data_IF_282881574272
#
_entry.id   IF_282881574272
#
_cell.length_a   1.000
_cell.length_b   1.000
_cell.length_c   1.000
_cell.angle_alpha   90.00
_cell.angle_beta   90.00
_cell.angle_gamma   90.00
#
_symmetry.space_group_name_H-M   'P 1'
#
loop_
_entity.id
_entity.type
_entity.pdbx_description
1 polymer ?
#
# COMPACT_ATOMS: atom_id res chain seq x y z
N UNK A 1 47.63 15.73 5.13
CA UNK A 1 46.16 15.62 4.69
C UNK A 1 45.40 15.62 5.59
N UNK A 2 45.14 16.12 6.74
CA UNK A 2 44.64 15.46 8.30
C UNK A 2 44.35 16.90 9.16
N UNK A 3 44.59 17.99 8.70
CA UNK A 3 44.51 19.47 9.49
C UNK A 3 43.38 20.48 8.82
N UNK A 4 42.35 19.82 7.92
CA UNK A 4 41.04 20.48 7.58
C UNK A 4 40.06 19.73 7.86
N UNK A 5 39.98 18.39 8.39
CA UNK A 5 39.01 17.82 8.87
C UNK A 5 38.86 18.03 10.32
N UNK A 6 39.80 18.30 11.33
CA UNK A 6 39.31 18.51 12.59
C UNK A 6 38.71 20.02 12.73
N UNK A 7 38.96 21.37 11.82
CA UNK A 7 38.43 22.57 11.65
C UNK A 7 37.13 22.52 11.83
N UNK A 8 36.58 21.43 10.95
CA UNK A 8 34.88 21.37 10.94
C UNK A 8 33.89 20.99 11.86
N UNK A 9 34.71 20.38 12.48
CA UNK A 9 33.96 19.14 13.86
C UNK A 9 33.98 20.39 14.67
N UNK A 10 34.90 21.14 15.50
CA UNK A 10 35.49 21.97 16.15
C UNK A 10 34.34 23.27 15.72
N UNK A 11 33.69 23.41 15.23
CA UNK A 11 32.50 24.68 14.18
C UNK A 11 31.08 24.19 14.76
N UNK A 12 31.03 22.84 14.51
CA UNK A 12 29.91 21.78 14.53
C UNK A 12 29.19 21.84 16.07
N UNK A 13 30.22 21.68 17.18
CA UNK A 13 30.12 21.40 18.36
C UNK A 13 29.96 22.36 19.27
N UNK A 14 30.27 24.03 18.60
CA UNK A 14 30.28 25.19 19.49
C UNK A 14 28.35 25.29 18.77
N UNK A 15 28.01 25.37 17.89
CA UNK A 15 26.58 25.64 17.87
C UNK A 15 25.74 24.90 18.55
N UNK A 16 26.00 24.21 19.50
CA UNK A 16 25.27 23.51 19.88
C UNK A 16 25.33 23.91 21.56
N UNK A 17 25.80 25.24 21.98
CA UNK A 17 26.17 25.53 22.88
C UNK A 17 25.40 27.24 23.56
N UNK A 18 24.96 28.07 22.35
CA UNK A 18 24.32 29.46 22.35
C UNK A 18 22.78 29.94 22.48
N UNK A 19 22.18 29.25 22.22
CA UNK A 19 21.30 29.76 22.73
C UNK A 19 20.23 29.13 23.72
N UNK A 20 20.68 28.53 24.45
CA UNK A 20 19.83 28.41 26.20
C UNK A 20 20.94 29.75 26.97
N UNK A 21 20.28 30.34 26.89
CA UNK A 21 19.98 31.07 28.42
C UNK A 21 19.90 32.89 28.17
N UNK A 22 18.40 33.24 28.43
CA UNK A 22 18.22 34.65 28.86
C UNK A 22 16.91 34.51 28.50
N UNK A 23 15.50 34.59 29.37
CA UNK A 23 15.34 35.02 31.10
C UNK A 23 13.87 34.42 31.62
N UNK A 24 14.22 33.97 32.89
CA UNK A 24 12.54 33.08 33.16
C UNK A 24 12.88 32.42 34.54
N UNK A 25 12.93 32.68 35.43
CA UNK A 25 12.87 31.80 36.97
C UNK A 25 11.71 31.55 36.53
N UNK A 26 11.27 30.12 36.50
CA UNK A 26 10.30 29.39 37.45
C UNK A 26 10.75 28.04 37.24
N UNK A 27 11.58 27.45 38.71
CA UNK A 27 11.68 26.11 38.44
C UNK A 27 10.57 25.34 38.23
N UNK A 28 10.39 24.56 37.30
CA UNK A 28 9.59 23.34 36.73
C UNK A 28 10.99 21.96 37.37
N UNK A 29 9.55 20.78 38.27
CA UNK A 29 11.05 19.92 38.42
C UNK A 29 10.96 19.46 37.69
N UNK A 30 11.99 18.96 37.21
CA UNK A 30 12.35 17.59 36.40
C UNK A 30 11.40 16.90 36.08
N UNK A 31 11.23 16.75 34.36
CA UNK A 31 10.20 15.94 34.03
C UNK A 31 10.23 14.28 34.43
N UNK A 32 9.60 14.12 34.90
CA UNK A 32 10.02 12.71 35.51
C UNK A 32 9.62 11.15 34.63
N UNK A 33 8.65 11.53 33.67
CA UNK A 33 8.15 10.51 32.73
C UNK A 33 9.09 10.47 31.32
N UNK A 34 9.89 9.25 31.47
CA UNK A 34 11.33 9.31 30.22
C UNK A 34 11.39 7.38 30.24
N UNK A 35 11.47 7.13 28.79
CA UNK A 35 11.62 6.01 29.06
C UNK A 35 12.21 5.74 27.05
N UNK A 36 12.65 4.50 26.87
CA UNK A 36 13.03 4.20 25.59
C UNK A 36 12.66 2.49 25.04
N UNK A 37 11.86 2.01 24.76
CA UNK A 37 11.46 0.46 25.03
C UNK A 37 11.65 -0.20 23.27
N UNK A 38 12.50 -1.00 23.24
CA UNK A 38 12.83 -2.03 22.12
C UNK A 38 11.60 -2.69 22.28
N UNK A 39 10.67 -3.38 21.04
CA UNK A 39 9.57 -4.28 21.26
C UNK A 39 10.18 -5.92 21.07
N UNK A 40 10.67 -6.29 21.98
CA UNK A 40 11.17 -7.34 21.84
C UNK A 40 10.47 -9.21 22.20
N UNK A 41 9.41 -9.16 22.74
CA UNK A 41 8.74 -10.20 22.77
C UNK A 41 7.02 -10.14 23.51
N UNK A 42 6.50 -8.55 23.61
CA UNK A 42 5.33 -8.22 24.60
C UNK A 42 4.68 -7.77 23.87
N UNK A 43 3.41 -7.92 24.20
CA UNK A 43 2.05 -7.97 22.45
C UNK A 43 1.54 -6.90 22.59
N UNK A 44 2.18 -6.44 21.14
CA UNK A 44 0.98 -5.31 20.71
C UNK A 44 0.25 -5.12 20.33
N UNK A 45 -1.39 -4.53 20.64
CA UNK A 45 -2.23 -4.68 19.84
C UNK A 45 -2.94 -3.48 19.24
N UNK A 46 -2.86 -3.62 17.86
CA UNK A 46 -3.14 -2.84 16.98
C UNK A 46 -4.99 -3.28 16.84
N UNK A 47 -5.50 -2.45 16.93
CA UNK A 47 -7.06 -2.30 16.35
C UNK A 47 -7.62 -4.17 17.28
N UNK A 48 -7.00 -4.64 18.31
CA UNK A 48 -7.03 -5.43 19.06
C UNK A 48 -6.61 -6.78 18.65
N UNK A 49 -5.60 -6.36 17.43
CA UNK A 49 -5.03 -7.83 17.05
C UNK A 49 -3.92 -7.70 17.82
N UNK A 50 -3.23 -9.02 17.87
CA UNK A 50 -1.78 -9.11 18.17
C UNK A 50 -0.91 -9.37 17.26
N UNK A 51 -0.10 -8.21 16.72
CA UNK A 51 0.95 -8.16 15.71
C UNK A 51 2.34 -8.87 16.19
N UNK A 52 2.21 -9.49 15.41
CA UNK A 52 4.14 -10.47 15.15
C UNK A 52 4.90 -9.25 14.83
N UNK A 53 5.53 -8.98 15.81
CA UNK A 53 6.74 -8.20 15.88
C UNK A 53 7.82 -8.58 14.77
N UNK A 54 7.80 -9.89 14.43
CA UNK A 54 9.30 -10.32 13.18
C UNK A 54 8.66 -9.80 11.83
N UNK A 55 7.61 -9.20 11.80
CA UNK A 55 7.09 -8.57 10.43
C UNK A 55 7.09 -7.26 10.60
N UNK A 56 7.94 -6.47 12.00
CA UNK A 56 7.73 -4.73 12.28
C UNK A 56 9.77 -5.08 12.95
N UNK A 57 10.72 -5.19 12.00
CA UNK A 57 11.86 -5.29 12.81
C UNK A 57 12.33 -4.00 12.96
N UNK A 58 13.10 -3.65 13.93
CA UNK A 58 13.55 -2.41 14.74
C UNK A 58 12.75 -1.18 15.26
N UNK A 59 11.27 -2.25 15.51
CA UNK A 59 10.00 -1.29 16.08
C UNK A 59 10.59 -0.66 17.59
N UNK A 60 10.52 0.84 17.83
CA UNK A 60 10.50 0.63 19.41
C UNK A 60 9.19 1.93 19.45
N UNK A 61 9.45 2.09 21.13
CA UNK A 61 8.27 3.66 21.26
C UNK A 61 9.09 4.15 22.76
N UNK A 62 9.28 5.67 22.04
CA UNK A 62 10.20 6.32 23.10
C UNK A 62 9.16 7.39 23.69
N UNK A 63 9.23 7.09 24.94
CA UNK A 63 7.85 8.29 25.77
C UNK A 63 9.32 9.65 26.00
N UNK A 64 9.10 10.71 26.26
CA UNK A 64 9.93 12.04 26.29
C UNK A 64 8.81 12.64 27.39
N UNK A 65 9.10 13.41 28.41
CA UNK A 65 8.53 14.30 29.28
C UNK A 65 8.38 15.35 28.84
N UNK A 66 7.66 16.43 28.45
CA UNK A 66 7.17 17.63 28.49
C UNK A 66 7.13 18.29 29.71
N UNK A 67 6.57 17.86 30.45
CA UNK A 67 5.94 18.85 31.52
C UNK A 67 5.41 17.04 32.48
N UNK A 68 4.79 17.74 33.85
CA UNK A 68 4.58 16.60 34.96
C UNK A 68 2.90 15.93 33.91
N UNK A 69 2.48 16.34 33.25
CA UNK A 69 0.85 16.07 32.99
C UNK A 69 0.74 15.68 31.54
N UNK A 70 2.31 15.56 30.96
CA UNK A 70 2.45 16.23 29.11
C UNK A 70 3.61 15.14 28.66
N UNK A 71 3.28 14.02 28.05
CA UNK A 71 4.32 13.19 27.68
C UNK A 71 4.33 13.51 25.94
N UNK A 72 5.44 13.27 25.24
CA UNK A 72 5.60 12.89 23.72
C UNK A 72 5.88 11.43 23.33
N UNK A 73 4.75 10.65 23.15
CA UNK A 73 5.00 9.25 23.08
C UNK A 73 5.73 9.07 21.13
N UNK A 74 6.63 8.76 20.86
CA UNK A 74 6.74 8.66 19.66
C UNK A 74 6.92 6.79 19.52
N UNK A 75 6.29 6.66 17.94
CA UNK A 75 6.50 5.15 17.77
C UNK A 75 6.92 4.91 16.39
N UNK A 76 8.37 4.15 16.42
CA UNK A 76 8.80 4.18 15.11
C UNK A 76 8.59 2.57 14.55
N UNK A 77 8.80 2.66 13.39
CA UNK A 77 7.98 1.54 12.40
C UNK A 77 7.26 0.38 12.93
N UNK A 78 6.24 0.51 13.39
CA UNK A 78 4.81 -0.27 13.58
C UNK A 78 3.81 -0.10 13.02
N UNK A 79 3.34 0.84 12.51
CA UNK A 79 1.88 1.65 11.94
C UNK A 79 2.45 1.69 10.87
N UNK A 80 2.10 1.33 9.59
CA UNK A 80 1.91 1.43 8.02
C UNK A 80 1.87 2.70 7.98
N UNK A 81 2.46 3.46 6.65
CA UNK A 81 2.52 4.91 6.49
C UNK A 81 2.90 5.58 7.61
N UNK A 82 4.25 5.23 8.66
CA UNK A 82 4.58 6.17 9.52
C UNK A 82 5.88 5.80 9.59
N UNK A 83 7.17 6.13 9.55
CA UNK A 83 8.57 6.00 9.91
C UNK A 83 8.23 6.01 11.48
N UNK A 84 7.87 7.14 11.85
CA UNK A 84 7.73 7.59 13.15
C UNK A 84 5.87 8.19 13.53
N UNK A 85 5.46 7.56 13.98
CA UNK A 85 4.18 8.20 14.84
C UNK A 85 4.50 8.92 15.96
N UNK A 86 4.09 10.36 16.02
CA UNK A 86 4.46 11.03 17.46
C UNK A 86 3.56 12.16 17.74
N UNK A 87 2.85 11.79 19.06
CA UNK A 87 1.43 11.78 19.78
C UNK A 87 1.94 12.54 21.20
N UNK A 88 1.23 13.40 21.23
CA UNK A 88 0.97 14.37 22.40
C UNK A 88 0.26 13.78 23.14
N UNK A 89 0.63 12.99 24.59
CA UNK A 89 -0.56 12.31 25.52
C UNK A 89 -0.17 12.86 26.72
N UNK A 90 -1.66 12.89 27.33
CA UNK A 90 -1.36 12.94 28.53
C UNK A 90 -1.11 12.28 29.81
N UNK A 91 -0.44 12.28 30.51
CA UNK A 91 0.07 11.41 31.48
C UNK A 91 -0.47 11.66 32.86
N UNK A 92 -0.58 10.56 33.48
CA UNK A 92 -1.08 10.82 35.15
C UNK A 92 -0.45 9.49 35.49
N UNK A 93 -0.12 9.16 36.77
CA UNK A 93 1.13 8.37 37.44
C UNK A 93 1.96 8.59 38.66
N UNK A 94 2.37 7.76 39.61
CA UNK A 94 3.12 8.01 41.06
C UNK A 94 4.47 8.21 40.93
N UNK A 95 4.62 8.73 39.20
CA UNK A 95 6.28 8.95 39.51
C UNK A 95 6.49 8.17 38.43
N UNK A 96 8.25 8.51 37.84
CA UNK A 96 9.33 8.40 37.09
C UNK A 96 8.43 6.53 36.66
N UNK A 97 8.68 5.25 37.71
CA UNK A 97 8.48 4.19 36.90
C UNK A 97 7.15 3.80 37.05
N UNK A 98 6.03 4.78 36.99
CA UNK A 98 4.59 4.41 37.14
C UNK A 98 3.74 5.10 36.68
N UNK A 99 3.28 5.04 35.62
CA UNK A 99 2.40 6.10 35.10
C UNK A 99 1.53 5.05 33.67
N UNK A 100 0.59 5.98 33.37
CA UNK A 100 -0.56 5.76 32.26
C UNK A 100 0.30 7.17 31.08
N UNK A 101 -0.35 6.74 30.35
CA UNK A 101 -0.56 7.75 29.01
C UNK A 101 -1.54 7.21 27.94
N UNK A 102 -2.02 8.68 27.53
CA UNK A 102 -3.13 8.65 26.45
C UNK A 102 -2.88 9.58 25.84
N UNK A 103 -3.01 9.78 24.33
CA UNK A 103 -2.91 10.64 23.70
C UNK A 103 -3.89 10.22 22.07
N UNK A 104 -3.77 11.40 21.14
CA UNK A 104 -4.90 11.11 19.94
C UNK A 104 -3.80 11.89 18.91
N UNK A 105 -3.85 10.94 17.58
CA UNK A 105 -3.00 11.76 16.41
C UNK A 105 -4.28 11.68 14.94
N UNK A 106 -4.64 12.75 14.21
CA UNK A 106 -5.69 13.56 13.50
C UNK A 106 -4.99 13.91 12.42
N UNK A 107 -4.83 12.68 11.35
CA UNK A 107 -4.06 12.99 9.70
C UNK A 107 -3.91 12.38 8.87
N UNK A 108 -3.15 12.46 7.97
CA UNK A 108 -3.53 11.00 6.91
C UNK A 108 -4.19 10.67 6.58
N UNK A 109 -5.65 10.98 6.58
CA UNK A 109 -7.08 10.03 6.58
C UNK A 109 -6.85 9.12 7.42
N UNK A 110 -6.67 9.28 8.88
CA UNK A 110 -6.49 8.31 9.91
C UNK A 110 -6.74 9.23 11.65
N UNK A 111 -7.47 8.28 12.00
CA UNK A 111 -7.78 9.11 13.56
C UNK A 111 -6.95 7.84 14.23
N UNK A 112 -5.83 8.16 15.18
CA UNK A 112 -5.25 7.09 15.84
C UNK A 112 -5.46 7.52 17.95
N UNK A 113 -6.07 6.50 17.96
CA UNK A 113 -5.72 6.81 19.57
C UNK A 113 -4.63 5.67 20.19
N UNK A 114 -3.45 6.83 20.89
CA UNK A 114 -2.95 5.36 21.46
C UNK A 114 -2.70 5.87 22.97
N UNK A 115 -2.83 4.24 23.91
CA UNK A 115 -2.60 4.75 25.24
C UNK A 115 -1.83 3.41 25.70
N UNK A 116 -1.41 3.61 26.77
CA UNK A 116 0.02 2.65 27.67
C UNK A 116 -0.03 2.82 29.08
N UNK A 117 0.48 1.92 29.74
CA UNK A 117 0.76 1.87 30.93
C UNK A 117 2.93 1.76 31.19
N UNK A 118 3.44 2.24 31.35
CA UNK A 118 4.95 1.90 32.26
C UNK A 118 4.42 1.35 33.79
N UNK A 119 4.89 0.42 33.82
CA UNK A 119 5.29 -0.13 35.14
C UNK A 119 6.74 -0.93 35.42
N UNK A 120 8.08 0.03 36.05
CA UNK A 120 9.21 -0.16 35.75
C UNK A 120 9.67 -0.24 34.30
N UNK A 121 10.12 -1.35 33.97
CA UNK A 121 10.99 -1.26 32.14
C UNK A 121 10.19 -2.31 31.77
N UNK A 122 8.39 -2.04 32.17
CA UNK A 122 7.90 -2.97 30.91
C UNK A 122 6.71 -1.92 30.76
N UNK A 123 6.62 -1.68 29.26
CA UNK A 123 5.60 -0.76 28.69
C UNK A 123 4.76 -2.23 28.11
N UNK A 124 3.20 -1.77 28.44
CA UNK A 124 1.76 -2.50 27.74
C UNK A 124 1.51 -1.22 27.04
N UNK A 125 0.84 -1.11 25.07
CA UNK A 125 1.03 -0.17 24.22
C UNK A 125 -0.39 -0.78 23.99
N UNK A 126 -0.98 0.34 24.05
CA UNK A 126 -2.71 -0.47 22.82
C UNK A 126 -2.58 1.22 22.15
N UNK A 127 -3.20 0.52 21.09
CA UNK A 127 -3.21 1.36 19.46
C UNK A 127 -4.28 0.87 19.04
N UNK A 128 -5.27 2.37 18.49
CA UNK A 128 -6.62 2.31 17.89
C UNK A 128 -6.87 3.01 17.07
N UNK A 129 -6.46 2.31 15.51
CA UNK A 129 -6.20 2.84 14.23
C UNK A 129 -7.25 3.17 13.23
N UNK A 130 -8.03 4.21 13.22
CA UNK A 130 -8.71 4.11 12.73
C UNK A 130 -8.97 4.67 11.09
N UNK A 131 -9.07 3.97 9.90
CA UNK A 131 -9.11 5.13 8.57
C UNK A 131 -10.47 5.53 8.18
N UNK A 132 -10.01 7.14 7.97
CA UNK A 132 -11.25 7.57 7.85
C UNK A 132 -11.22 8.46 6.57
N UNK A 133 -10.30 7.63 5.47
CA UNK A 133 -10.38 8.13 4.29
C UNK A 133 -11.25 7.79 3.27
N UNK A 134 -11.62 8.69 2.34
CA UNK A 134 -12.83 8.51 1.46
C UNK A 134 -12.97 7.22 1.15
N UNK A 135 -11.46 6.43 0.49
CA UNK A 135 -11.69 5.20 -0.01
C UNK A 135 -12.63 4.07 1.23
N UNK A 136 -12.40 4.27 1.98
CA UNK A 136 -13.14 3.37 2.98
C UNK A 136 -14.42 3.04 2.83
N UNK A 137 -14.54 1.80 2.56
CA UNK A 137 -15.77 1.40 2.47
C UNK A 137 -16.04 -0.30 1.69
N UNK A 138 -17.39 -0.58 0.97
CA UNK A 138 -17.23 -1.74 0.53
C UNK A 138 -17.40 -1.49 -1.02
N UNK A 139 -16.80 -2.09 -2.30
CA UNK A 139 -16.89 -1.81 -3.19
C UNK A 139 -16.75 -2.81 -3.88
N UNK A 140 -17.34 -2.56 -5.44
CA UNK A 140 -17.26 -3.94 -6.72
C UNK A 140 -16.76 -2.86 -8.24
N UNK A 141 -16.55 -3.79 -8.76
CA UNK A 141 -16.41 -3.24 -9.90
C UNK A 141 -17.57 -2.37 -10.54
N UNK A 142 -17.38 -1.57 -11.50
CA UNK A 142 -18.13 -0.51 -11.84
C UNK A 142 -18.27 -1.64 -13.53
N UNK A 143 -19.56 -1.48 -13.80
CA UNK A 143 -19.91 -1.88 -15.42
C UNK A 143 -19.99 -1.16 -16.13
N UNK A 144 -19.25 -0.89 -17.61
CA UNK A 144 -19.52 -0.15 -18.58
C UNK A 144 -20.66 0.12 -19.02
N UNK A 145 -20.83 1.01 -20.41
CA UNK A 145 -22.11 0.59 -21.19
C UNK A 145 -23.05 -0.58 -21.70
N UNK A 146 -21.46 -1.00 -22.68
CA UNK A 146 -21.46 -2.49 -22.65
C UNK A 146 -21.61 -3.42 -22.14
N UNK A 147 -21.88 -3.52 -20.53
CA UNK A 147 -21.89 -4.73 -19.72
C UNK A 147 -20.89 -5.04 -19.51
N UNK A 148 -19.44 -4.82 -19.64
CA UNK A 148 -18.17 -5.02 -19.02
C UNK A 148 -17.85 -4.54 -18.17
N UNK A 149 -16.88 -5.01 -17.36
CA UNK A 149 -16.07 -4.32 -16.09
C UNK A 149 -15.13 -3.17 -16.75
N UNK A 150 -15.78 -1.69 -16.20
CA UNK A 150 -14.74 -0.33 -16.55
C UNK A 150 -13.71 -0.79 -16.00
N UNK A 151 -12.38 -1.23 -16.66
CA UNK A 151 -11.63 -1.36 -16.78
C UNK A 151 -10.37 -0.74 -17.77
N UNK A 152 -9.44 0.01 -17.22
CA UNK A 152 -8.97 0.80 -18.76
C UNK A 152 -7.52 0.25 -18.97
N UNK A 153 -6.64 -0.36 -19.80
CA UNK A 153 -4.77 -0.10 -19.82
C UNK A 153 -4.95 1.27 -20.80
N UNK A 154 -4.28 1.86 -20.35
CA UNK A 154 -3.09 3.24 -20.94
C UNK A 154 -1.76 2.66 -20.84
N UNK A 155 -1.52 3.25 -22.38
CA UNK A 155 -0.20 2.99 -22.90
C UNK A 155 0.67 4.55 -23.72
N UNK A 156 2.03 4.57 -23.15
CA UNK A 156 2.33 6.06 -23.74
C UNK A 156 3.56 5.69 -24.64
N UNK A 157 4.65 5.49 -25.39
CA UNK A 157 5.61 5.67 -26.04
C UNK A 157 6.30 6.98 -26.63
N UNK A 158 7.03 7.14 -26.33
CA UNK A 158 8.01 8.30 -27.20
C UNK A 158 8.74 7.21 -28.54
N UNK A 159 9.02 6.23 -28.41
CA UNK A 159 10.06 5.38 -29.02
C UNK A 159 9.04 4.38 -30.05
N UNK A 160 7.65 3.89 -29.83
CA UNK A 160 6.88 3.02 -30.22
C UNK A 160 5.48 3.58 -30.70
N UNK A 161 5.19 3.90 -31.78
CA UNK A 161 4.26 4.46 -32.47
C UNK A 161 3.03 3.45 -33.10
N UNK A 162 4.41 2.78 -33.78
CA UNK A 162 3.40 1.26 -34.50
C UNK A 162 3.91 -0.47 -33.63
N UNK A 163 3.15 -1.12 -33.86
CA UNK A 163 3.22 -2.30 -33.76
C UNK A 163 3.64 -3.17 -34.79
N UNK A 164 4.69 -3.73 -34.78
CA UNK A 164 4.68 -4.79 -36.12
C UNK A 164 4.63 -6.36 -36.35
N UNK A 165 3.54 -6.26 -37.43
CA UNK A 165 2.72 -7.99 -37.26
C UNK A 165 3.40 -8.80 -38.12
N UNK A 166 4.19 -9.86 -38.06
CA UNK A 166 5.48 -10.54 -38.41
C UNK A 166 5.28 -11.11 -40.09
N UNK A 167 4.09 -10.38 -40.91
CA UNK A 167 4.06 -10.53 -42.52
C UNK A 167 4.98 -9.27 -42.86
N UNK A 168 5.40 -8.68 -42.33
CA UNK A 168 6.21 -7.35 -42.91
C UNK A 168 4.61 -5.78 -42.66
N UNK A 169 3.50 -6.06 -41.63
CA UNK A 169 2.62 -4.88 -41.50
C UNK A 169 3.24 -4.21 -40.52
N UNK A 170 2.21 -2.87 -40.04
CA UNK A 170 1.81 -2.94 -38.70
C UNK A 170 0.87 -2.34 -38.32
N UNK A 171 0.53 -1.91 -37.33
CA UNK A 171 -0.80 -1.35 -36.59
C UNK A 171 -0.14 -0.55 -35.83
N UNK A 172 -1.14 1.00 -35.56
CA UNK A 172 -0.86 2.17 -34.50
C UNK A 172 -0.71 2.05 -33.12
N UNK A 173 -0.24 1.81 -32.46
CA UNK A 173 -0.58 1.79 -30.51
C UNK A 173 -1.95 2.03 -30.51
N UNK A 174 -2.47 3.15 -30.64
CA UNK A 174 -3.68 3.42 -30.31
C UNK A 174 -4.63 2.98 -30.71
N UNK A 175 -4.87 2.10 -31.88
CA UNK A 175 -5.43 1.20 -32.25
C UNK A 175 -5.78 -0.38 -31.61
N UNK A 176 -4.27 -0.78 -31.77
CA UNK A 176 -4.10 -2.10 -30.86
C UNK A 176 -4.24 -1.77 -29.39
N UNK A 177 -4.40 -0.45 -28.83
CA UNK A 177 -4.95 -0.06 -27.37
C UNK A 177 -6.00 -0.61 -27.61
N UNK A 178 -7.28 -0.09 -27.85
CA UNK A 178 -8.75 -0.40 -28.27
C UNK A 178 -8.92 -1.93 -28.33
N UNK A 179 -8.53 -2.42 -29.53
CA UNK A 179 -8.50 -3.74 -29.33
C UNK A 179 -8.41 -4.54 -27.85
N UNK A 180 -6.61 -4.37 -27.62
CA UNK A 180 -6.35 -5.12 -26.06
C UNK A 180 -7.11 -4.84 -24.61
N UNK A 181 -7.81 -3.33 -24.96
CA UNK A 181 -8.58 -3.10 -24.03
C UNK A 181 -9.61 -3.93 -23.81
N UNK A 182 -10.61 -4.02 -25.16
CA UNK A 182 -11.56 -5.04 -25.46
C UNK A 182 -11.44 -6.22 -24.60
N UNK A 183 -10.48 -7.10 -25.16
CA UNK A 183 -10.12 -7.90 -24.86
C UNK A 183 -9.73 -8.26 -23.48
N UNK A 184 -9.61 -7.27 -22.38
CA UNK A 184 -8.77 -6.98 -21.19
C UNK A 184 -9.97 -7.75 -20.77
N UNK A 185 -11.08 -6.84 -20.60
CA UNK A 185 -12.48 -6.04 -20.07
C UNK A 185 -13.40 -7.41 -20.34
N UNK A 186 -13.18 -8.27 -21.86
CA UNK A 186 -14.05 -9.26 -22.11
C UNK A 186 -13.43 -10.63 -21.20
N UNK A 187 -11.94 -10.52 -20.86
CA UNK A 187 -11.47 -11.95 -20.16
C UNK A 187 -11.75 -11.47 -18.66
N UNK A 188 -11.70 -10.44 -18.31
CA UNK A 188 -11.60 -10.03 -16.74
C UNK A 188 -12.68 -10.37 -16.36
N UNK A 189 -13.80 -9.85 -16.80
CA UNK A 189 -15.09 -9.46 -16.20
C UNK A 189 -16.06 -10.67 -16.22
N UNK A 190 -15.77 -11.97 -16.49
CA UNK A 190 -16.37 -13.81 -15.99
C UNK A 190 -15.95 -13.68 -14.32
N UNK A 191 -14.26 -13.49 -13.97
CA UNK A 191 -13.53 -13.37 -13.10
C UNK A 191 -14.00 -12.24 -12.21
N UNK A 192 -14.62 -11.35 -12.24
CA UNK A 192 -14.87 -11.11 -11.52
C UNK A 192 -16.77 -10.65 -11.17
N UNK A 193 -17.36 -11.47 -11.78
CA UNK A 193 -19.01 -11.43 -11.67
C UNK A 193 -18.90 -12.34 -10.11
N UNK A 194 -17.90 -13.32 -9.92
CA UNK A 194 -17.70 -13.91 -8.27
C UNK A 194 -16.99 -12.75 -7.40
N UNK A 195 -16.90 -12.10 -7.99
CA UNK A 195 -16.28 -11.16 -6.76
C UNK A 195 -17.22 -10.34 -6.48
N UNK A 196 -17.71 -11.16 -4.97
CA UNK A 196 -18.77 -10.00 -4.18
C UNK A 196 -18.67 -8.60 -3.85
N UNK A 197 -17.66 -8.23 -3.13
CA UNK A 197 -17.02 -7.42 -3.27
C UNK A 197 -15.71 -6.85 -2.49
N UNK A 198 -15.16 -6.06 -2.72
CA UNK A 198 -13.77 -5.52 -1.77
C UNK A 198 -14.07 -4.31 -0.68
N UNK A 199 -13.77 -4.86 1.06
CA UNK A 199 -14.02 -3.77 2.19
C UNK A 199 -12.96 -3.28 2.32
N UNK A 200 -12.66 -2.35 1.99
CA UNK A 200 -11.46 -1.53 3.13
C UNK A 200 -12.12 -0.42 4.39
N UNK A 201 -11.92 -1.89 5.15
CA UNK A 201 -12.58 -1.91 6.65
C UNK A 201 -11.67 -0.52 7.25
N UNK A 202 -12.41 0.05 8.31
CA UNK A 202 -12.11 0.74 8.76
C UNK A 202 -10.92 0.50 9.93
N UNK A 203 -10.91 -0.45 10.06
CA UNK A 203 -9.69 -1.33 11.17
C UNK A 203 -7.94 -1.12 10.07
N UNK A 204 -8.24 -0.71 8.85
CA UNK A 204 -7.09 -0.56 7.87
C UNK A 204 -6.69 -2.23 7.14
N UNK A 205 -7.50 -3.09 7.32
CA UNK A 205 -7.84 -4.57 6.46
C UNK A 205 -8.53 -4.09 4.96
N UNK A 206 -8.21 -5.04 4.71
CA UNK A 206 -8.92 -5.30 2.58
C UNK A 206 -9.72 -6.87 3.59
N UNK A 207 -10.84 -6.63 3.71
CA UNK A 207 -12.13 -7.87 3.33
C UNK A 207 -12.47 -8.09 1.80
N UNK A 208 -12.08 -9.20 1.05
CA UNK A 208 -12.58 -9.52 0.06
C UNK A 208 -13.60 -10.56 0.38
N UNK A 209 -14.94 -10.12 -0.05
CA UNK A 209 -16.08 -10.91 -0.18
C UNK A 209 -15.86 -11.58 -2.05
N UNK A 210 -16.42 -13.19 -1.72
CA UNK A 210 -16.18 -13.66 -2.86
C UNK A 210 -17.55 -14.62 -3.17
N UNK A 211 -18.70 -14.78 -4.44
CA UNK A 211 -19.37 -15.53 -4.44
C UNK A 211 -19.26 -17.02 -5.24
N UNK A 212 -18.59 -17.24 -5.76
CA UNK A 212 -17.86 -18.15 -6.32
C UNK A 212 -16.96 -19.46 -4.85
N UNK A 213 -16.61 -20.41 -5.70
CA UNK A 213 -15.59 -21.45 -5.06
C UNK A 213 -14.32 -21.38 -4.94
N UNK A 214 -14.16 -21.37 -3.84
CA UNK A 214 -12.68 -20.55 -2.93
C UNK A 214 -11.75 -21.80 -2.59
N UNK A 215 -10.59 -21.94 -3.14
CA UNK A 215 -9.53 -23.01 -2.86
C UNK A 215 -9.24 -22.66 -1.24
N UNK A 216 -9.00 -23.93 -0.69
CA UNK A 216 -8.65 -23.91 0.93
C UNK A 216 -7.46 -22.85 1.54
N UNK A 217 -6.65 -23.02 0.58
CA UNK A 217 -5.36 -22.06 0.58
C UNK A 217 -5.30 -20.77 0.59
N UNK A 218 -6.70 -20.37 -0.43
CA UNK A 218 -6.86 -18.79 -0.77
C UNK A 218 -7.93 -18.47 0.43
N UNK A 219 -8.40 -18.77 0.80
CA UNK A 219 -9.84 -18.58 1.58
C UNK A 219 -9.34 -17.68 3.06
N UNK A 220 -8.06 -18.41 3.61
CA UNK A 220 -7.43 -17.06 4.54
C UNK A 220 -7.05 -15.96 3.94
N UNK A 221 -6.31 -15.59 2.79
CA UNK A 221 -6.05 -14.42 2.81
C UNK A 221 -7.19 -13.55 2.04
N UNK A 222 -8.55 -13.82 2.04
CA UNK A 222 -9.92 -12.96 1.84
C UNK A 222 -10.43 -11.91 2.93
N UNK A 223 -9.75 -12.92 4.36
CA UNK A 223 -9.89 -12.08 5.58
C UNK A 223 -9.19 -11.58 6.37
N UNK A 224 -8.82 -10.39 6.85
CA UNK A 224 -8.03 -9.77 7.83
C UNK A 224 -6.19 -10.20 7.70
N UNK A 225 -5.93 -10.88 6.64
CA UNK A 225 -4.70 -10.44 6.19
C UNK A 225 -4.09 -9.38 5.15
N UNK A 226 -5.10 -9.29 4.11
CA UNK A 226 -4.18 -8.24 3.28
C UNK A 226 -4.62 -6.60 4.33
N UNK A 227 -3.86 -5.86 4.41
CA UNK A 227 -3.81 -4.38 5.43
C UNK A 227 -3.68 -3.51 3.70
N UNK A 228 -4.26 -2.68 4.14
CA UNK A 228 -4.11 -0.93 3.84
C UNK A 228 -3.98 0.16 3.97
N UNK A 229 -3.31 1.16 3.70
CA UNK A 229 -3.35 2.46 4.41
C UNK A 229 -3.11 3.60 3.48
N UNK A 230 -4.09 4.98 3.43
CA UNK A 230 -4.12 5.58 2.55
C UNK A 230 -2.67 6.94 2.79
N UNK A 231 -2.11 7.21 1.84
CA UNK A 231 -1.22 8.69 1.84
C UNK A 231 -2.05 9.73 0.86
N UNK A 232 -3.09 10.50 1.54
CA UNK A 232 -4.02 11.32 0.91
C UNK A 232 -3.09 12.58 0.27
N UNK A 233 -1.73 12.54 0.86
CA UNK A 233 -0.74 13.60 -0.19
C UNK A 233 -0.68 13.53 -1.50
N UNK A 234 -0.24 11.82 -1.46
CA UNK A 234 0.24 11.56 -2.88
C UNK A 234 -1.08 11.26 -3.49
N UNK A 235 -1.95 10.85 -3.16
CA UNK A 235 -3.51 10.38 -3.85
C UNK A 235 -2.84 9.13 -4.08
N UNK A 236 -2.29 8.39 -2.92
CA UNK A 236 -2.20 7.17 -2.81
C UNK A 236 -2.68 6.23 -2.10
N UNK A 237 -3.08 4.66 -2.60
CA UNK A 237 -3.80 3.80 -1.59
C UNK A 237 -2.99 2.81 -1.54
N UNK A 238 -2.08 2.26 -0.16
CA UNK A 238 -1.30 1.45 -0.50
C UNK A 238 -2.03 -0.26 -0.26
N UNK A 239 -1.37 -0.88 -0.74
CA UNK A 239 -2.10 -2.55 0.04
C UNK A 239 -0.71 -3.49 0.18
N UNK A 240 -1.21 -3.52 1.03
CA UNK A 240 0.00 -4.07 2.00
C UNK A 240 0.21 -5.72 2.97
N UNK A 241 0.65 -6.90 2.25
CA UNK A 241 1.08 -8.42 2.34
C UNK A 241 2.10 -7.95 3.51
N UNK A 242 2.16 -8.59 4.55
CA UNK A 242 2.85 -8.82 5.41
C UNK A 242 4.46 -10.00 5.14
N UNK A 243 5.21 -9.58 5.56
CA UNK A 243 6.59 -10.44 4.99
C UNK A 243 6.22 -12.15 5.74
N UNK A 244 5.57 -12.62 7.01
CA UNK A 244 5.79 -13.78 7.42
C UNK A 244 4.40 -14.33 5.81
N UNK A 245 3.72 -13.28 5.52
CA UNK A 245 2.82 -14.15 4.28
C UNK A 245 3.61 -14.39 3.37
N UNK A 246 3.99 -13.23 3.01
CA UNK A 246 4.59 -12.85 1.71
C UNK A 246 5.75 -13.98 1.60
N UNK A 247 6.76 -14.40 2.20
CA UNK A 247 7.80 -15.36 2.38
C UNK A 247 7.52 -16.87 2.31
N UNK A 248 6.36 -16.82 3.46
CA UNK A 248 5.84 -18.21 3.70
C UNK A 248 4.77 -18.64 1.87
N UNK A 249 4.54 -17.61 1.20
CA UNK A 249 4.08 -18.06 -0.14
C UNK A 249 4.84 -17.84 -1.04
N UNK A 250 6.55 -17.70 -1.04
CA UNK A 250 7.16 -17.22 -2.11
C UNK A 250 7.90 -16.41 -2.90
N UNK A 251 7.07 -15.21 -2.45
CA UNK A 251 7.08 -14.15 -3.40
C UNK A 251 8.35 -13.32 -3.53
N UNK A 252 8.37 -12.82 -4.71
CA UNK A 252 10.08 -12.80 -4.84
C UNK A 252 9.95 -11.19 -4.16
N UNK A 253 9.18 -9.75 -4.24
CA UNK A 253 9.11 -9.11 -2.86
C UNK A 253 8.25 -9.25 -1.54
N UNK A 254 8.89 -9.30 -0.34
CA UNK A 254 8.70 -9.39 0.71
C UNK A 254 9.28 -8.34 1.89
N UNK A 255 8.41 -7.79 2.36
CA UNK A 255 7.13 -7.57 2.53
C UNK A 255 6.55 -7.04 0.79
N UNK A 256 5.17 -7.07 0.84
CA UNK A 256 4.70 -6.79 -0.24
C UNK A 256 3.95 -5.31 0.12
N UNK A 257 4.65 -4.17 -0.54
CA UNK A 257 3.45 -2.38 -0.56
C UNK A 257 3.36 -2.35 -2.09
N UNK A 258 1.88 -2.31 -1.79
CA UNK A 258 1.63 -1.73 -3.81
C UNK A 258 1.04 -0.36 -3.52
N UNK A 259 1.47 0.73 -4.41
CA UNK A 259 1.03 1.51 -4.37
C UNK A 259 0.23 2.05 -5.09
N UNK A 260 -1.41 2.44 -4.94
CA UNK A 260 -2.54 2.60 -6.34
C UNK A 260 -2.09 3.55 -6.20
N UNK A 261 -2.25 4.36 -7.15
CA UNK A 261 -2.77 5.59 -7.36
C UNK A 261 -4.38 5.33 -7.15
N UNK A 262 -5.11 6.62 -6.25
CA UNK A 262 -6.61 6.63 -6.49
C UNK A 262 -7.08 8.22 -6.16
N UNK A 263 -8.45 8.08 -6.68
CA UNK A 263 -9.29 9.33 -7.04
C UNK A 263 -10.93 8.84 -6.63
N UNK A 264 -11.60 9.96 -6.31
CA UNK A 264 -12.68 9.23 -6.04
C UNK A 264 -13.63 10.72 -6.59
N UNK A 265 -14.54 10.49 -7.02
CA UNK A 265 -15.49 11.25 -7.54
C UNK A 265 -16.95 10.61 -8.22
N UNK A 266 -17.82 11.31 -7.91
CA UNK A 266 -19.48 11.15 -8.06
C UNK A 266 -19.71 10.28 -7.37
N UNK A 267 -19.05 9.23 -6.04
CA UNK A 267 -19.45 7.97 -5.20
C UNK A 267 -18.67 6.88 -6.00
N UNK A 268 -17.73 7.21 -6.92
CA UNK A 268 -17.08 6.04 -7.42
C UNK A 268 -15.10 5.89 -7.03
N UNK A 269 -14.92 5.12 -6.78
CA UNK A 269 -13.36 4.90 -7.01
C UNK A 269 -12.98 4.39 -7.65
N UNK A 270 -12.16 5.13 -7.89
CA UNK A 270 -11.11 5.11 -9.70
C UNK A 270 -9.81 4.74 -9.05
N UNK A 271 -9.11 3.59 -8.95
CA UNK A 271 -8.04 3.02 -8.66
C UNK A 271 -6.80 2.54 -10.28
N UNK A 272 -5.64 3.31 -9.89
CA UNK A 272 -5.03 3.29 -11.11
C UNK A 272 -3.60 2.80 -10.53
N UNK A 273 -3.18 1.27 -11.25
CA UNK A 273 -1.59 0.95 -11.16
C UNK A 273 -0.92 1.70 -12.24
N UNK A 274 0.52 2.09 -12.01
CA UNK A 274 1.74 2.65 -12.66
C UNK A 274 2.52 1.48 -12.79
N UNK A 275 3.04 1.82 -13.69
CA UNK A 275 3.91 0.55 -14.42
C UNK A 275 4.83 -0.15 -13.47
N UNK A 276 5.73 0.46 -12.17
CA UNK A 276 6.33 0.00 -11.12
C UNK A 276 5.36 -0.54 -10.31
N UNK A 277 3.93 -0.32 -10.13
CA UNK A 277 3.45 -1.11 -9.29
C UNK A 277 2.56 -2.61 -10.16
N UNK A 278 2.70 -2.47 -11.23
CA UNK A 278 2.34 -3.42 -12.25
C UNK A 278 3.14 -4.38 -12.54
N UNK A 279 4.61 -3.97 -12.49
CA UNK A 279 5.41 -4.65 -13.11
C UNK A 279 6.24 -5.94 -12.54
N UNK A 280 5.57 -6.55 -11.10
CA UNK A 280 5.72 -7.66 -10.73
C UNK A 280 5.19 -8.73 -11.12
N UNK A 281 3.94 -8.46 -11.73
CA UNK A 281 2.74 -9.17 -12.17
C UNK A 281 2.64 -9.36 -13.85
N UNK A 282 3.15 -8.55 -14.43
CA UNK A 282 3.47 -8.31 -15.99
C UNK A 282 4.46 -9.89 -16.37
N UNK A 283 5.07 -10.40 -15.93
CA UNK A 283 5.82 -11.64 -15.86
C UNK A 283 4.98 -12.83 -16.09
N UNK A 284 4.12 -13.14 -15.32
CA UNK A 284 3.05 -13.42 -15.20
C UNK A 284 1.80 -13.41 -16.31
N UNK A 285 1.49 -12.80 -16.50
CA UNK A 285 0.49 -11.84 -17.91
C UNK A 285 1.19 -12.57 -18.95
N UNK A 286 2.79 -12.15 -19.08
CA UNK A 286 3.24 -12.25 -20.66
C UNK A 286 3.67 -14.18 -20.52
N UNK A 287 3.36 -14.46 -19.32
CA UNK A 287 3.71 -16.14 -19.81
C UNK A 287 2.44 -16.84 -20.16
N UNK A 288 1.30 -16.21 -19.12
CA UNK A 288 -0.08 -16.81 -19.92
C UNK A 288 -0.33 -16.26 -21.25
N UNK A 289 -0.16 -14.87 -21.76
CA UNK A 289 -0.57 -14.93 -23.18
C UNK A 289 0.59 -14.98 -24.14
N UNK A 290 1.58 -15.62 -24.11
CA UNK A 290 2.52 -16.40 -24.75
C UNK A 290 2.32 -17.72 -25.25
N UNK A 291 1.83 -18.57 -24.10
CA UNK A 291 1.44 -19.71 -23.93
C UNK A 291 0.02 -19.76 -24.40
N UNK A 292 -0.83 -19.34 -24.85
CA UNK A 292 -2.27 -19.49 -25.28
C UNK A 292 -2.16 -19.45 -26.73
N UNK A 293 -2.22 -21.03 -27.24
CA UNK A 293 -2.80 -21.17 -29.15
C UNK A 293 -4.04 -20.72 -29.46
N UNK A 294 -4.57 -20.38 -30.44
CA UNK A 294 -5.61 -20.05 -31.38
C UNK A 294 -7.02 -20.88 -30.82
N UNK A 295 -6.37 -22.11 -31.05
CA UNK A 295 -6.66 -23.86 -30.77
C UNK A 295 -7.83 -23.68 -29.34
N UNK A 296 -6.74 -23.39 -28.31
CA UNK A 296 -7.27 -22.91 -27.03
C UNK A 296 -7.60 -22.34 -27.06
N UNK A 297 -7.80 -21.06 -27.64
CA UNK A 297 -8.57 -19.74 -27.28
C UNK A 297 -10.11 -19.65 -27.93
N UNK A 298 -10.33 -20.62 -28.92
CA UNK A 298 -11.62 -21.07 -29.71
C UNK A 298 -11.97 -21.99 -28.66
N UNK A 299 -11.19 -23.16 -27.93
CA UNK A 299 -11.84 -23.88 -27.09
C UNK A 299 -12.44 -23.41 -26.30
N UNK A 300 -11.69 -21.72 -25.71
CA UNK A 300 -12.12 -21.09 -24.35
C UNK A 300 -13.79 -20.63 -24.73
N UNK A 301 -14.21 -20.48 -25.87
CA UNK A 301 -15.70 -20.41 -26.37
C UNK A 301 -15.19 -18.76 -27.17
N UNK A 302 -13.97 -18.32 -27.12
CA UNK A 302 -13.12 -17.17 -27.80
C UNK A 302 -13.79 -15.96 -26.65
N UNK A 303 -12.51 -15.94 -25.77
CA UNK A 303 -12.58 -15.26 -24.75
C UNK A 303 -12.79 -13.37 -24.93
N UNK A 304 -11.90 -13.04 -26.18
CA UNK A 304 -11.82 -11.68 -26.63
C UNK A 304 -12.92 -11.67 -28.05
N UNK A 305 -13.76 -12.20 -27.88
CA UNK A 305 -14.87 -12.09 -29.18
C UNK A 305 -14.54 -13.08 -30.30
N UNK A 306 -15.21 -13.05 -31.74
CA UNK A 306 -14.84 -13.79 -32.67
C UNK A 306 -13.51 -13.13 -33.52
N UNK A 307 -12.53 -13.23 -33.28
CA UNK A 307 -10.93 -13.59 -33.67
C UNK A 307 -10.73 -14.12 -34.89
N UNK A 308 -10.15 -14.08 -36.38
CA UNK A 308 -9.77 -14.76 -37.06
C UNK A 308 -8.18 -15.24 -36.50
N UNK A 309 -7.45 -16.39 -36.79
CA UNK A 309 -6.35 -16.84 -36.28
C UNK A 309 -5.05 -15.57 -36.52
N UNK A 310 -5.28 -14.87 -37.82
CA UNK A 310 -4.59 -14.16 -38.02
C UNK A 310 -4.85 -12.37 -36.98
N UNK A 311 -6.08 -12.57 -36.58
CA UNK A 311 -6.29 -11.40 -35.37
C UNK A 311 -5.84 -11.73 -33.99
N UNK A 312 -6.01 -13.18 -33.75
CA UNK A 312 -5.12 -13.70 -32.76
C UNK A 312 -3.71 -13.70 -32.60
N UNK A 313 -3.27 -13.67 -34.06
CA UNK A 313 -1.46 -13.84 -34.01
C UNK A 313 -1.05 -12.39 -34.12
N UNK A 314 -2.02 -11.56 -34.16
CA UNK A 314 -1.57 -9.98 -34.00
C UNK A 314 -2.02 -9.47 -32.51
N UNK A 315 -3.06 -9.44 -32.02
CA UNK A 315 -2.96 -9.71 -30.47
C UNK A 315 -1.77 -10.07 -29.80
N UNK A 316 -1.66 -11.60 -30.26
CA UNK A 316 -0.70 -11.75 -29.20
C UNK A 316 1.16 -10.71 -29.23
N UNK A 317 1.24 -10.78 -30.62
CA UNK A 317 2.73 -10.20 -30.41
C UNK A 317 2.40 -8.86 -30.14
N UNK A 318 1.34 -8.02 -30.05
CA UNK A 318 0.77 -6.67 -28.75
C UNK A 318 0.76 -6.78 -27.58
N UNK A 319 0.29 -7.82 -26.84
CA UNK A 319 0.63 -8.26 -25.54
C UNK A 319 2.16 -8.32 -25.19
N UNK A 320 3.01 -8.72 -26.26
CA UNK A 320 4.68 -9.34 -25.97
C UNK A 320 5.21 -8.12 -25.83
N UNK A 321 4.51 -7.14 -26.53
CA UNK A 321 4.92 -5.65 -26.80
C UNK A 321 4.72 -4.64 -25.45
N UNK A 322 3.71 -5.08 -24.54
CA UNK A 322 3.57 -4.58 -23.55
C UNK A 322 4.12 -4.91 -22.69
N UNK A 323 5.05 -6.21 -22.55
CA UNK A 323 5.72 -6.62 -21.74
C UNK A 323 7.15 -6.07 -21.84
N UNK A 324 7.45 -5.91 -23.39
CA UNK A 324 8.51 -5.15 -23.83
C UNK A 324 8.91 -3.58 -23.30
N UNK A 325 7.57 -2.82 -23.56
CA UNK A 325 8.02 -2.09 -22.93
C UNK A 325 8.55 -1.61 -21.66
N UNK A 326 8.39 -2.52 -20.77
CA UNK A 326 8.72 -1.69 -19.41
C UNK A 326 10.46 -2.11 -19.06
N UNK A 327 11.16 -2.39 -20.52
CA UNK A 327 12.49 -1.91 -20.29
C UNK A 327 12.90 -0.75 -21.11
N UNK A 328 12.34 0.10 -21.46
CA UNK A 328 11.80 1.20 -22.33
C UNK A 328 11.89 2.48 -21.27
N UNK A 329 12.64 3.42 -21.36
CA UNK A 329 12.67 4.82 -20.65
C UNK A 329 11.66 5.58 -21.47
N UNK A 330 11.12 6.53 -21.06
CA UNK A 330 10.36 7.81 -20.77
C UNK A 330 8.59 6.38 -21.34
N UNK A 331 8.15 5.52 -21.06
CA UNK A 331 7.35 4.99 -21.44
C UNK A 331 6.59 5.03 -20.08
N UNK A 332 5.20 5.30 -20.67
CA UNK A 332 3.91 4.80 -19.55
C UNK A 332 3.24 4.04 -19.57
N UNK A 333 2.65 3.00 -18.73
CA UNK A 333 2.14 2.10 -18.72
C UNK A 333 1.04 2.55 -17.62
N UNK A 334 -0.50 2.14 -17.22
CA UNK A 334 -1.45 2.37 -16.21
C UNK A 334 -2.61 1.85 -16.61
N UNK A 335 -2.84 0.91 -15.40
CA UNK A 335 -4.06 0.23 -15.46
C UNK A 335 -5.11 0.74 -15.06
N UNK A 336 -6.53 1.26 -15.28
CA UNK A 336 -6.92 1.74 -14.27
C UNK A 336 -8.54 1.41 -14.31
N UNK A 337 -9.11 0.92 -12.93
CA UNK A 337 -10.17 -0.11 -12.57
C UNK A 337 -10.96 1.08 -12.00
N UNK A 338 -11.99 1.41 -12.59
CA UNK A 338 -13.23 1.93 -12.25
C UNK A 338 -14.40 1.01 -10.72
N UNK A 339 -14.34 1.51 -9.35
CA UNK A 339 -15.71 0.98 -8.49
C UNK A 339 -16.34 1.85 -8.24
N UNK A 340 -17.66 1.17 -7.90
CA UNK A 340 -18.69 1.54 -7.25
C UNK A 340 -19.17 0.87 -5.76
N UNK A 341 -19.74 2.00 -5.27
CA UNK A 341 -20.27 1.67 -3.65
C UNK A 341 -21.01 -0.04 -4.01
N UNK A 342 -20.65 -1.03 -3.19
CA UNK A 342 -21.69 -1.85 -2.71
C UNK A 342 -22.99 -1.38 -1.48
N UNK A 343 -23.87 -1.62 -2.35
CA UNK A 343 -25.02 -1.24 -1.72
C UNK A 343 -25.63 -2.16 -0.21
#
# INVERSE_FOLDING_TARGET
MTAHIKTLLSILTASVCLTSLLTGCQSAPAPAMEGHYTLQAQSVQVNGTIINITDWPGSSVTISAVDDETVTVSIDSLLLGFDTLTVSATAAGEGKDKYTFSGTYSGQDRDISVSGTVDGSALSLSITDICTSPVTGRWKAAVADDGLADISLSFYSPLVSDIPYGDGGSIPVEDALVLINAALREAITPELANLGYVELTRTGYVGINWNGDISSEAEPLLQDVIQYWPEPEASRLHIYLRRTITDGMGLEISPLDAALAYSTSEGSLMLSLDRKTISPWLGAISNTVNSTTYEAYLEAGSPFGELSMEEFTRYRSMASLLVASLSMPDTELSLKVRMTPES
#
